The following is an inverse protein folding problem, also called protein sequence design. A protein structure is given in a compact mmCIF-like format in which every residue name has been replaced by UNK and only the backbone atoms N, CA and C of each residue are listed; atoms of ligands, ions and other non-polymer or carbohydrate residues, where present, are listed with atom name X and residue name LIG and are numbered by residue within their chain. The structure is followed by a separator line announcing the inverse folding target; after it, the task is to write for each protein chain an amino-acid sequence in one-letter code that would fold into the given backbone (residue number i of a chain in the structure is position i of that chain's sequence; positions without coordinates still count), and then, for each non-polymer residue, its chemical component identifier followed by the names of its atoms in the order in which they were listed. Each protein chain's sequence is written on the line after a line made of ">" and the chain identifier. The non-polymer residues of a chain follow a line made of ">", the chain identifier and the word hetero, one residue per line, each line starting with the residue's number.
data_IF_233746784490
#
_entry.id   IF_233746784490
#
_cell.length_a   1.000
_cell.length_b   1.000
_cell.length_c   1.000
_cell.angle_alpha   90.00
_cell.angle_beta   90.00
_cell.angle_gamma   90.00
#
_symmetry.space_group_name_H-M   'P 1'
#
loop_
_entity.id
_entity.type
_entity.pdbx_description
1 polymer ?
#
# COMPACT_ATOMS: atom_id res chain seq x y z
N UNK A 1 31.91 3.25 -7.52
CA UNK A 1 32.39 1.54 -6.51
C UNK A 1 30.69 1.65 -6.03
N UNK A 2 30.04 2.60 -5.11
CA UNK A 2 28.91 2.05 -4.76
C UNK A 2 27.64 1.42 -5.55
N UNK A 3 27.41 2.31 -6.49
CA UNK A 3 26.35 1.81 -7.78
C UNK A 3 26.42 0.16 -8.20
N UNK A 4 27.73 0.25 -8.78
CA UNK A 4 28.22 -1.09 -9.45
C UNK A 4 27.78 -2.55 -8.41
N UNK A 5 28.26 -2.43 -7.08
CA UNK A 5 27.75 -2.88 -5.79
C UNK A 5 26.60 -3.44 -5.45
N UNK A 6 25.99 -2.58 -5.69
CA UNK A 6 24.53 -2.27 -5.35
C UNK A 6 24.05 -3.08 -6.60
N UNK A 7 24.14 -3.12 -7.56
CA UNK A 7 23.25 -3.55 -9.31
C UNK A 7 23.15 -4.83 -8.67
N UNK A 8 24.92 -5.52 -8.99
CA UNK A 8 25.36 -6.56 -8.92
C UNK A 8 24.56 -7.16 -7.61
N UNK A 9 24.38 -7.05 -6.62
CA UNK A 9 23.57 -7.62 -5.40
C UNK A 9 22.21 -7.65 -5.97
N UNK A 10 21.50 -6.08 -6.70
CA UNK A 10 19.90 -6.61 -6.73
C UNK A 10 19.70 -7.56 -8.06
N UNK A 11 20.54 -7.40 -8.93
CA UNK A 11 20.55 -8.56 -10.29
C UNK A 11 20.87 -9.92 -9.65
N UNK A 12 21.72 -10.32 -8.90
CA UNK A 12 21.80 -11.49 -8.25
C UNK A 12 20.81 -12.09 -7.04
N UNK A 13 20.18 -11.00 -6.29
CA UNK A 13 19.21 -11.41 -5.64
C UNK A 13 17.81 -12.12 -6.48
N UNK A 14 17.19 -10.42 -7.61
CA UNK A 14 16.39 -11.01 -8.60
C UNK A 14 16.74 -12.18 -8.99
N UNK A 15 17.79 -12.79 -9.31
CA UNK A 15 17.77 -14.59 -10.25
C UNK A 15 17.73 -15.12 -9.08
N UNK A 16 17.78 -15.03 -7.95
CA UNK A 16 17.79 -16.21 -6.91
C UNK A 16 16.20 -16.68 -6.16
N UNK A 17 15.31 -15.25 -6.45
CA UNK A 17 14.20 -15.24 -6.37
C UNK A 17 13.39 -15.62 -7.46
N UNK A 18 13.70 -15.40 -8.82
CA UNK A 18 12.85 -16.15 -10.16
C UNK A 18 13.57 -17.69 -10.06
N UNK A 19 14.35 -18.18 -9.45
CA UNK A 19 14.92 -19.11 -9.54
C UNK A 19 14.55 -19.94 -8.86
N UNK A 20 14.43 -19.61 -7.49
CA UNK A 20 13.29 -19.81 -6.54
C UNK A 20 12.18 -20.56 -6.70
N UNK A 21 11.02 -19.07 -7.54
CA UNK A 21 9.56 -19.70 -8.07
C UNK A 21 10.24 -20.67 -9.30
N UNK A 22 11.20 -20.52 -10.35
CA UNK A 22 10.99 -21.69 -11.37
C UNK A 22 11.18 -23.10 -11.11
N UNK A 23 11.89 -23.23 -10.01
CA UNK A 23 12.60 -24.55 -9.21
C UNK A 23 11.59 -25.01 -8.20
N UNK A 24 10.24 -24.41 -7.91
CA UNK A 24 9.07 -24.82 -7.35
C UNK A 24 9.59 -24.83 -5.65
N UNK A 25 10.43 -24.00 -5.48
CA UNK A 25 11.02 -23.77 -3.95
C UNK A 25 10.67 -22.63 -3.30
N UNK A 26 9.90 -21.75 -4.05
CA UNK A 26 9.41 -20.45 -3.51
C UNK A 26 7.62 -21.04 -3.00
N UNK A 27 7.03 -20.46 -2.26
CA UNK A 27 6.03 -20.56 -0.68
C UNK A 27 5.01 -21.05 -1.96
N UNK A 28 4.91 -19.93 -3.37
CA UNK A 28 4.04 -20.44 -4.26
C UNK A 28 3.56 -22.01 -4.61
N UNK A 29 4.40 -22.44 -4.69
CA UNK A 29 4.60 -24.11 -5.04
C UNK A 29 3.68 -24.94 -3.61
N UNK A 30 4.01 -24.23 -2.29
CA UNK A 30 3.42 -24.71 -1.14
C UNK A 30 1.78 -24.35 -1.07
N UNK A 31 1.38 -23.67 -2.07
CA UNK A 31 -0.13 -22.87 -2.49
C UNK A 31 -0.46 -23.64 -3.67
N UNK A 32 0.43 -24.71 -4.27
CA UNK A 32 -0.38 -25.55 -5.46
C UNK A 32 -0.41 -24.27 -6.93
N UNK A 33 0.22 -22.99 -6.57
CA UNK A 33 0.08 -22.04 -7.48
C UNK A 33 1.15 -22.30 -8.43
N UNK A 34 0.34 -22.62 -9.81
CA UNK A 34 1.98 -23.06 -10.67
C UNK A 34 2.64 -21.87 -11.21
N UNK A 35 3.80 -21.91 -11.21
CA UNK A 35 5.14 -21.10 -11.71
C UNK A 35 4.69 -19.88 -13.02
N UNK A 36 3.54 -20.45 -13.73
CA UNK A 36 2.99 -19.71 -15.01
C UNK A 36 2.51 -18.49 -14.90
N UNK A 37 1.81 -18.87 -13.48
CA UNK A 37 0.93 -17.67 -13.10
C UNK A 37 1.73 -16.96 -11.94
N UNK A 38 2.55 -17.95 -11.18
CA UNK A 38 3.24 -16.85 -10.07
C UNK A 38 4.44 -15.44 -10.04
N UNK A 39 5.23 -16.18 -11.68
CA UNK A 39 5.44 -15.54 -12.23
C UNK A 39 5.43 -14.27 -12.64
N UNK A 40 3.99 -13.65 -13.32
CA UNK A 40 3.38 -13.02 -14.05
C UNK A 40 2.35 -11.68 -12.82
N UNK A 41 2.45 -12.79 -11.68
CA UNK A 41 1.63 -12.02 -11.03
C UNK A 41 2.64 -11.65 -9.76
N UNK A 42 3.81 -11.91 -10.07
CA UNK A 42 5.08 -11.38 -8.98
C UNK A 42 5.28 -10.11 -9.57
N UNK A 43 5.63 -9.82 -10.93
CA UNK A 43 5.84 -9.04 -12.09
C UNK A 43 4.88 -7.60 -11.93
N UNK A 44 3.40 -8.21 -11.93
CA UNK A 44 2.61 -7.60 -11.52
C UNK A 44 2.79 -6.66 -10.66
N UNK A 45 2.90 -6.99 -9.48
CA UNK A 45 2.52 -6.95 -8.04
C UNK A 45 3.44 -5.96 -8.19
N UNK A 46 5.27 -6.17 -8.15
CA UNK A 46 6.14 -5.25 -8.30
C UNK A 46 5.83 -4.20 -8.73
N UNK A 47 5.14 -4.05 -10.03
CA UNK A 47 4.68 -3.01 -10.93
C UNK A 47 4.12 -1.90 -10.09
N UNK A 48 2.82 -2.53 -9.61
CA UNK A 48 1.63 -2.13 -9.09
C UNK A 48 2.39 -1.42 -7.43
N UNK A 49 3.52 -2.13 -6.66
CA UNK A 49 3.64 -1.70 -5.60
C UNK A 49 4.32 -0.19 -5.95
N UNK A 50 5.71 -0.29 -6.83
CA UNK A 50 6.07 0.66 -7.54
C UNK A 50 4.89 2.31 -7.65
N UNK A 51 4.02 1.68 -8.53
CA UNK A 51 3.18 2.85 -9.13
C UNK A 51 2.47 3.65 -7.56
N UNK A 52 1.96 2.57 -6.81
CA UNK A 52 1.65 3.32 -5.06
C UNK A 52 1.94 3.91 -4.53
N UNK A 53 3.61 3.54 -4.64
CA UNK A 53 4.69 4.12 -3.30
C UNK A 53 4.96 5.55 -4.04
N UNK A 54 5.35 5.81 -5.68
CA UNK A 54 5.71 7.27 -6.40
C UNK A 54 4.83 7.56 -6.17
N UNK A 55 3.39 6.75 -6.87
CA UNK A 55 2.13 7.99 -7.04
C UNK A 55 1.85 8.28 -5.81
N UNK A 56 2.23 7.96 -4.85
CA UNK A 56 1.93 8.66 -2.79
C UNK A 56 3.36 10.15 -3.06
N UNK A 57 3.87 9.95 -3.51
CA UNK A 57 5.02 11.14 -3.33
C UNK A 57 4.83 12.24 -4.51
N UNK A 58 4.62 11.83 -5.37
CA UNK A 58 3.94 13.01 -6.45
C UNK A 58 2.79 13.26 -6.25
N UNK A 59 1.59 12.80 -5.20
CA UNK A 59 0.36 13.16 -5.19
C UNK A 59 0.92 14.33 -4.15
N UNK A 60 1.78 13.71 -3.12
CA UNK A 60 2.11 14.99 -1.89
C UNK A 60 2.43 16.26 -2.63
N UNK A 61 3.79 15.62 -3.61
CA UNK A 61 4.23 16.82 -4.07
C UNK A 61 3.64 18.12 -4.62
N UNK A 62 2.59 17.50 -5.99
CA UNK A 62 1.73 18.11 -6.48
C UNK A 62 0.66 19.17 -5.47
N UNK A 63 0.79 18.81 -4.32
CA UNK A 63 -0.60 20.08 -3.53
C UNK A 63 -0.29 21.00 -3.60
N UNK A 64 1.09 21.72 -3.49
CA UNK A 64 1.28 23.56 -3.59
C UNK A 64 1.16 23.70 -5.33
N UNK A 65 0.65 22.85 -5.74
CA UNK A 65 1.42 23.22 -7.63
C UNK A 65 -0.70 23.69 -8.25
N UNK A 66 -0.59 24.66 -8.88
CA UNK A 66 -1.84 25.01 -9.55
C UNK A 66 -2.07 24.15 -10.64
N UNK A 67 -3.34 23.72 -10.39
CA UNK A 67 -3.95 22.82 -11.18
C UNK A 67 -3.97 23.08 -12.88
N UNK A 68 -4.10 24.58 -13.01
CA UNK A 68 -4.38 24.78 -14.51
C UNK A 68 -2.93 24.93 -15.07
N UNK A 69 -2.23 24.99 -14.25
CA UNK A 69 -0.51 24.82 -15.30
C UNK A 69 -0.46 23.50 -16.23
N UNK A 70 -1.23 22.72 -15.40
CA UNK A 70 -0.91 21.14 -16.18
C UNK A 70 -1.88 19.91 -16.58
N UNK A 71 -3.44 21.05 -16.52
CA UNK A 71 -4.45 20.71 -16.54
C UNK A 71 -4.96 20.42 -18.12
N UNK A 72 -4.33 21.12 -19.20
CA UNK A 72 -4.32 20.48 -20.80
C UNK A 72 -2.76 19.44 -21.17
N UNK A 73 -1.98 19.71 -20.16
CA UNK A 73 -0.16 18.67 -21.23
C UNK A 73 -0.83 17.80 -20.21
N UNK A 74 -1.41 17.28 -18.97
CA UNK A 74 -1.37 16.23 -18.27
C UNK A 74 -3.08 15.35 -17.20
N UNK A 75 -3.88 15.45 -18.51
CA UNK A 75 -5.61 15.11 -18.18
C UNK A 75 -5.43 14.18 -16.96
N UNK A 76 -4.73 13.39 -17.25
CA UNK A 76 -4.88 11.92 -16.49
C UNK A 76 -4.18 12.46 -15.00
N UNK A 77 -3.23 13.11 -14.72
CA UNK A 77 -2.34 13.76 -13.23
C UNK A 77 -3.80 14.96 -13.14
N UNK A 78 -4.20 15.55 -13.83
CA UNK A 78 -5.02 16.49 -13.07
C UNK A 78 -6.43 16.01 -12.33
N UNK A 79 -7.11 14.47 -12.94
CA UNK A 79 -8.07 13.93 -12.65
C UNK A 79 -7.41 12.97 -10.85
N UNK A 80 -6.29 12.33 -11.01
CA UNK A 80 -5.82 11.88 -9.92
C UNK A 80 -5.74 13.19 -8.72
N UNK A 81 -5.09 14.18 -9.00
CA UNK A 81 -5.02 15.60 -8.31
C UNK A 81 -6.72 15.76 -7.74
N UNK A 82 -7.38 16.08 -8.52
CA UNK A 82 -8.13 16.30 -8.01
C UNK A 82 -9.46 15.69 -7.18
N UNK A 83 -8.93 14.22 -7.85
CA UNK A 83 -9.56 13.09 -6.43
C UNK A 83 -9.04 13.26 -4.88
N UNK A 84 -7.25 13.21 -5.52
CA UNK A 84 -6.97 13.14 -3.76
C UNK A 84 -6.64 14.29 -2.94
N UNK A 85 -7.07 15.70 -3.84
CA UNK A 85 -6.61 17.20 -3.07
C UNK A 85 -7.87 17.63 -2.56
N UNK A 86 -9.22 16.87 -2.83
CA UNK A 86 -10.69 17.24 -2.70
C UNK A 86 -11.12 16.78 -0.86
N UNK A 87 -11.48 17.98 -0.67
CA UNK A 87 -11.33 17.49 1.30
C UNK A 87 -10.36 17.10 1.90
N UNK A 88 -10.31 15.98 2.79
CA UNK A 88 -9.73 15.32 3.45
C UNK A 88 -9.39 13.74 2.70
N UNK A 89 -9.53 13.80 1.21
CA UNK A 89 -8.98 12.40 0.70
C UNK A 89 -7.71 12.17 0.77
N UNK A 90 -6.83 12.76 0.79
CA UNK A 90 -5.69 13.11 0.40
C UNK A 90 -5.41 12.10 2.18
N UNK A 91 -5.60 12.35 2.95
CA UNK A 91 -5.51 11.60 4.24
C UNK A 91 -5.79 10.16 4.33
N UNK A 92 -7.08 9.99 3.57
CA UNK A 92 -7.51 9.09 3.30
C UNK A 92 -6.97 7.94 2.31
N UNK A 93 -6.67 8.74 1.32
CA UNK A 93 -5.70 7.59 0.54
C UNK A 93 -4.21 7.13 1.10
N UNK A 94 -3.75 8.31 1.86
CA UNK A 94 -2.69 7.72 2.88
C UNK A 94 -2.59 6.56 3.45
N UNK A 95 -3.89 6.72 4.02
CA UNK A 95 -4.30 5.15 4.95
C UNK A 95 -4.96 4.16 3.90
N UNK A 96 -6.05 4.42 2.94
CA UNK A 96 -5.75 3.05 2.40
C UNK A 96 -5.27 2.41 1.10
N UNK A 97 -4.22 3.25 0.92
CA UNK A 97 -2.93 2.80 0.31
C UNK A 97 -1.97 2.14 1.01
N UNK A 98 -1.95 2.60 2.63
CA UNK A 98 -1.10 1.60 3.17
C UNK A 98 -1.22 0.23 3.47
N UNK A 99 -2.66 -0.21 3.18
CA UNK A 99 -3.30 -1.31 4.06
C UNK A 99 -3.07 -1.66 2.38
N UNK A 100 -2.87 -1.35 1.53
CA UNK A 100 -2.70 -2.37 -0.06
C UNK A 100 -1.30 -2.35 0.06
N UNK A 101 -0.22 -1.05 0.02
CA UNK A 101 0.48 -1.63 0.13
C UNK A 101 1.14 -3.15 0.91
N UNK A 102 0.98 -2.75 2.13
CA UNK A 102 0.66 -4.24 2.90
C UNK A 102 0.51 -5.68 2.28
N UNK A 103 -0.64 -5.33 1.76
CA UNK A 103 -1.40 -6.23 1.19
C UNK A 103 -0.20 -7.12 -0.22
N UNK A 104 -0.09 -6.02 -0.73
CA UNK A 104 0.48 -6.46 -2.17
C UNK A 104 2.03 -7.15 -1.80
N UNK A 105 2.78 -6.58 -0.29
CA UNK A 105 3.69 -7.30 -0.33
C UNK A 105 3.41 -8.42 0.42
N UNK A 106 2.31 -8.62 0.95
CA UNK A 106 2.15 -9.51 1.49
C UNK A 106 1.75 -11.29 0.50
N UNK A 107 1.36 -10.41 -0.56
CA UNK A 107 1.20 -11.17 -1.41
C UNK A 107 2.18 -11.65 -2.62
N UNK A 108 3.09 -10.81 -2.43
CA UNK A 108 4.81 -10.90 -3.20
C UNK A 108 5.35 -11.90 -2.85
N UNK A 109 5.55 -12.05 -1.39
CA UNK A 109 5.99 -12.91 -0.81
C UNK A 109 5.33 -14.57 -0.29
N UNK A 110 3.83 -14.04 -0.81
CA UNK A 110 3.38 -15.50 -0.94
C UNK A 110 4.02 -15.74 -2.49
N UNK A 111 4.07 -15.37 -3.32
CA UNK A 111 4.65 -15.57 -4.65
C UNK A 111 5.86 -16.11 -4.66
N UNK A 112 7.16 -15.24 -4.13
CA UNK A 112 8.49 -15.42 -4.32
C UNK A 112 9.53 -15.44 -3.08
N UNK A 113 9.04 -15.83 -1.95
CA UNK A 113 10.02 -16.18 -0.55
C UNK A 113 9.90 -17.72 -0.92
N UNK A 114 11.24 -17.92 -0.27
CA UNK A 114 11.75 -19.31 -0.90
C UNK A 114 10.96 -20.17 0.17
N UNK A 115 10.84 -21.51 0.18
CA UNK A 115 10.17 -22.38 1.53
C UNK A 115 11.61 -22.48 2.31
N UNK A 116 11.32 -23.12 3.31
CA UNK A 116 12.52 -23.49 4.71
C UNK A 116 13.02 -24.83 3.59
N UNK A 117 14.56 -24.50 3.57
CA UNK A 117 15.21 -25.51 3.18
C UNK A 117 15.84 -25.46 1.69
N UNK A 118 15.24 -24.65 0.79
CA UNK A 118 14.89 -24.41 0.10
C UNK A 118 16.79 -24.11 -0.88
N UNK A 119 17.14 -24.92 -1.54
CA UNK A 119 18.60 -25.06 -2.16
C UNK A 119 18.71 -24.74 -3.85
N UNK A 120 19.10 -23.30 -3.81
CA UNK A 120 18.58 -22.89 -5.55
C UNK A 120 20.09 -22.50 -6.13
N UNK A 121 20.31 -23.05 -7.15
CA UNK A 121 21.42 -22.66 -8.31
C UNK A 121 22.82 -23.12 -7.15
N UNK A 122 22.96 -24.29 -6.62
CA UNK A 122 23.65 -24.77 -5.63
C UNK A 122 24.65 -23.86 -5.46
N UNK A 123 24.51 -22.81 -4.59
CA UNK A 123 25.01 -21.84 -3.16
C UNK A 123 25.47 -22.32 -2.11
N UNK A 124 26.48 -22.09 -1.38
CA UNK A 124 26.52 -22.42 -0.46
C UNK A 124 25.74 -22.70 0.99
N UNK A 125 25.76 -23.06 1.51
CA UNK A 125 24.72 -23.54 2.84
C UNK A 125 24.31 -21.92 3.66
N UNK A 126 25.62 -20.89 3.53
CA UNK A 126 25.70 -19.65 4.17
C UNK A 126 25.29 -19.17 3.55
N UNK A 127 25.09 -18.76 2.65
CA UNK A 127 24.28 -17.53 0.66
C UNK A 127 23.06 -18.30 1.18
N UNK A 128 22.82 -19.65 1.20
CA UNK A 128 21.34 -20.03 0.34
C UNK A 128 20.41 -19.62 2.59
N UNK A 129 21.10 -19.64 3.16
CA UNK A 129 20.49 -19.24 4.86
C UNK A 129 20.37 -17.94 4.90
N UNK A 130 20.83 -16.90 4.11
CA UNK A 130 21.03 -15.02 4.47
C UNK A 130 20.16 -14.52 3.19
N UNK A 131 20.67 -15.29 1.98
CA UNK A 131 19.33 -14.88 0.55
C UNK A 131 18.32 -15.01 0.64
N UNK A 132 17.99 -16.62 0.52
CA UNK A 132 16.62 -17.57 0.89
C UNK A 132 16.22 -17.38 2.23
N UNK A 133 16.24 -18.08 3.07
CA UNK A 133 16.00 -18.33 4.74
C UNK A 133 15.84 -17.11 5.19
N UNK A 134 16.47 -16.42 5.48
CA UNK A 134 16.19 -14.73 5.82
C UNK A 134 15.69 -13.92 5.10
N UNK A 135 15.35 -14.01 3.66
CA UNK A 135 14.79 -13.41 3.00
C UNK A 135 15.23 -12.22 2.22
N UNK A 136 16.69 -12.25 2.53
CA UNK A 136 17.43 -10.99 2.00
C UNK A 136 17.07 -10.76 0.34
N UNK A 137 17.18 -11.44 -0.27
CA UNK A 137 16.92 -11.47 -1.70
C UNK A 137 15.67 -10.59 -1.93
N UNK A 138 14.49 -11.51 -1.18
CA UNK A 138 13.29 -11.05 -1.36
C UNK A 138 13.02 -9.41 -0.91
N UNK A 139 13.91 -9.01 0.36
CA UNK A 139 13.32 -7.71 0.63
C UNK A 139 14.32 -6.75 -0.39
N UNK A 140 15.81 -6.91 -0.79
CA UNK A 140 16.24 -6.51 -1.68
C UNK A 140 15.58 -6.19 -2.61
N UNK A 141 14.90 -7.26 -3.62
CA UNK A 141 14.15 -7.12 -4.54
C UNK A 141 12.80 -6.32 -4.38
N UNK A 142 12.28 -6.31 -3.21
CA UNK A 142 10.56 -5.80 -3.01
C UNK A 142 11.39 -4.19 -2.54
N UNK A 143 12.03 -3.77 -2.15
CA UNK A 143 12.25 -2.45 -1.86
C UNK A 143 13.69 -1.50 -2.67
N UNK A 144 14.06 -2.13 -3.46
CA UNK A 144 14.69 -1.61 -4.88
C UNK A 144 13.77 -1.72 -6.10
N UNK A 145 13.31 -2.65 -6.78
CA UNK A 145 12.19 -2.64 -7.29
C UNK A 145 11.16 -1.95 -7.44
N UNK A 146 10.40 -2.28 -6.35
CA UNK A 146 8.88 -2.11 -5.37
C UNK A 146 8.83 -0.37 -4.93
N UNK A 147 9.31 -0.51 -4.70
CA UNK A 147 9.54 0.72 -4.13
C UNK A 147 10.30 2.36 -4.48
N UNK A 148 11.72 1.59 -3.68
CA UNK A 148 12.82 3.00 -4.02
C UNK A 148 12.82 3.41 -5.00
N UNK A 149 13.01 2.88 -6.40
CA UNK A 149 13.08 3.13 -8.12
C UNK A 149 11.93 3.94 -8.50
N UNK A 150 11.00 3.53 -7.46
CA UNK A 150 9.59 4.52 -7.87
C UNK A 150 9.27 6.17 -7.27
N UNK A 151 9.97 5.70 -6.24
CA UNK A 151 9.74 6.85 -5.35
C UNK A 151 10.73 7.79 -5.97
N UNK A 152 11.92 7.75 -5.83
CA UNK A 152 12.61 8.16 -6.89
C UNK A 152 12.45 9.28 -8.22
N UNK A 153 11.84 8.47 -8.83
CA UNK A 153 11.54 8.54 -10.33
C UNK A 153 10.19 9.62 -10.12
N UNK A 154 9.40 9.01 -8.95
CA UNK A 154 8.26 10.03 -9.03
C UNK A 154 8.73 11.70 -8.69
N UNK A 155 9.79 11.70 -7.59
CA UNK A 155 10.19 12.73 -7.31
C UNK A 155 10.38 13.66 -8.45
N UNK A 156 11.54 12.96 -9.33
CA UNK A 156 11.69 14.02 -10.54
C UNK A 156 10.68 14.45 -11.70
N UNK A 157 9.77 13.04 -11.71
CA UNK A 157 8.51 13.51 -12.75
C UNK A 157 7.14 13.41 -11.85
N UNK A 158 6.61 13.91 -11.16
CA UNK A 158 5.59 13.81 -10.43
C UNK A 158 4.61 13.77 -11.55
N UNK A 159 4.35 14.92 -12.66
CA UNK A 159 3.41 14.91 -13.24
C UNK A 159 2.81 13.84 -14.70
N UNK A 160 3.99 13.35 -15.04
CA UNK A 160 4.23 12.31 -15.76
C UNK A 160 3.85 10.81 -15.37
N UNK A 161 4.73 11.03 -14.02
CA UNK A 161 4.32 9.57 -13.40
C UNK A 161 3.02 9.21 -13.06
N UNK A 162 2.17 10.29 -12.67
CA UNK A 162 0.62 10.12 -12.51
C UNK A 162 -0.09 9.91 -13.78
N UNK A 163 0.26 10.32 -14.33
CA UNK A 163 -0.43 10.93 -15.59
C UNK A 163 -0.75 9.72 -16.40
N UNK A 164 -1.39 8.12 -15.89
CA UNK A 164 -1.58 7.46 -16.59
C UNK A 164 -3.30 6.32 -15.81
N UNK A 165 -3.65 5.65 -16.34
CA UNK A 165 -4.60 5.14 -16.12
C UNK A 165 -4.64 3.86 -14.66
N UNK A 166 -3.49 3.60 -14.61
CA UNK A 166 -3.16 2.22 -13.35
C UNK A 166 -3.25 3.45 -11.95
N UNK A 167 -2.81 4.37 -11.87
CA UNK A 167 -2.38 5.08 -11.06
C UNK A 167 -4.11 5.67 -10.71
N UNK A 168 -4.65 6.51 -11.37
CA UNK A 168 -6.14 6.72 -11.39
C UNK A 168 -6.86 5.80 -10.33
N UNK A 169 -6.86 4.63 -11.08
CA UNK A 169 -7.53 3.10 -10.81
C UNK A 169 -6.73 2.93 -9.05
N UNK A 170 -6.20 3.21 -8.82
CA UNK A 170 -5.15 2.70 -7.31
C UNK A 170 -5.39 3.68 -6.74
N UNK A 171 -6.03 4.84 -7.08
CA UNK A 171 -6.47 5.71 -6.15
C UNK A 171 -8.16 5.77 -5.85
N UNK A 172 -8.34 5.63 -6.66
CA UNK A 172 -9.70 4.95 -6.46
C UNK A 172 -9.93 3.78 -5.50
N UNK A 173 -9.17 2.48 -5.87
CA UNK A 173 -9.16 1.66 -4.99
C UNK A 173 -8.54 1.65 -3.58
N UNK A 174 -7.67 2.50 -3.41
CA UNK A 174 -7.23 3.32 -2.14
C UNK A 174 -7.87 3.74 -1.00
N UNK A 175 -8.84 4.90 -1.97
CA UNK A 175 -10.07 5.80 -1.24
C UNK A 175 -11.37 4.30 -0.65
N UNK A 176 -11.17 3.26 -1.66
CA UNK A 176 -12.31 2.48 -1.63
C UNK A 176 -12.13 1.93 -0.05
N UNK A 177 -10.78 1.24 -0.18
CA UNK A 177 -9.97 0.39 0.86
C UNK A 177 -10.80 1.40 2.27
N UNK A 178 -10.20 2.72 1.89
CA UNK A 178 -10.20 3.59 3.59
C UNK A 178 -12.38 3.64 3.69
N UNK A 179 -12.90 3.76 2.89
CA UNK A 179 -14.24 4.03 2.98
C UNK A 179 -15.24 2.45 3.40
N UNK A 180 -13.84 1.53 3.02
CA UNK A 180 -14.89 0.46 3.40
C UNK A 180 -15.08 0.42 5.39
N UNK A 181 -14.18 1.08 5.82
CA UNK A 181 -14.11 0.98 7.36
C UNK A 181 -13.26 0.18 8.17
N UNK A 182 -12.69 -0.52 7.19
CA UNK A 182 -11.29 -1.31 7.43
C UNK A 182 -10.35 -0.54 9.07
N UNK A 183 -9.95 0.30 8.40
CA UNK A 183 -8.84 0.91 9.05
C UNK A 183 -9.40 2.19 9.92
N UNK A 184 -10.58 2.31 9.98
CA UNK A 184 -11.19 3.39 10.84
C UNK A 184 -10.72 3.42 12.45
N UNK A 185 -10.08 2.42 12.91
CA UNK A 185 -9.45 2.62 14.14
C UNK A 185 -8.08 3.29 14.57
N UNK A 186 -7.67 3.46 13.40
CA UNK A 186 -6.45 4.19 13.26
C UNK A 186 -6.92 5.93 13.69
N UNK A 187 -8.56 6.46 13.18
CA UNK A 187 -8.37 7.64 13.92
C UNK A 187 -8.96 7.93 15.41
N UNK A 188 -9.17 6.61 15.91
CA UNK A 188 -9.22 6.23 17.24
C UNK A 188 -7.62 6.83 17.84
N UNK A 189 -6.81 6.72 17.47
CA UNK A 189 -4.97 6.96 17.83
C UNK A 189 -5.50 8.81 17.61
N UNK A 190 -5.80 9.14 16.95
CA UNK A 190 -5.59 10.59 16.60
C UNK A 190 -6.79 11.06 17.76
N UNK A 191 -7.34 10.72 18.40
CA UNK A 191 -8.36 11.45 18.85
C UNK A 191 -7.89 10.99 20.00
N UNK A 192 -7.03 9.97 20.21
CA UNK A 192 -6.41 9.82 22.08
C UNK A 192 -5.78 10.71 22.47
N UNK A 193 -4.92 10.83 21.04
CA UNK A 193 -3.11 12.01 21.29
C UNK A 193 -4.21 13.16 21.49
N UNK A 194 -4.56 13.41 20.38
CA UNK A 194 -5.43 14.99 21.01
C UNK A 194 -5.78 15.16 22.14
N UNK A 195 -6.54 14.37 23.08
CA UNK A 195 -6.97 14.34 23.97
C UNK A 195 -5.56 14.36 25.17
N UNK A 196 -4.87 13.65 24.80
CA UNK A 196 -3.59 13.66 25.57
C UNK A 196 -2.91 14.66 25.48
N UNK A 197 -2.93 15.67 24.78
CA UNK A 197 -1.91 16.62 24.07
C UNK A 197 -2.22 18.01 24.47
N UNK A 198 -3.84 17.75 24.28
CA UNK A 198 -4.73 19.24 24.50
C UNK A 198 -4.76 19.91 23.31
N UNK A 199 -4.27 19.30 22.20
CA UNK A 199 -4.14 20.20 20.88
C UNK A 199 -5.40 20.06 20.02
N UNK A 200 -5.92 21.06 19.77
CA UNK A 200 -7.88 20.20 18.96
C UNK A 200 -6.99 19.75 17.50
N UNK A 201 -7.84 18.91 17.06
CA UNK A 201 -7.59 18.28 15.63
C UNK A 201 -7.86 19.38 14.51
N UNK A 202 -7.71 20.04 14.11
CA UNK A 202 -7.60 20.46 12.80
C UNK A 202 -8.26 19.81 11.52
N UNK A 203 -9.38 20.02 11.05
CA UNK A 203 -10.12 19.37 9.93
C UNK A 203 -10.65 20.69 9.61
N UNK A 204 -10.44 20.18 7.94
CA UNK A 204 -10.69 21.35 7.46
C UNK A 204 -12.36 21.08 6.51
N UNK A 205 -12.71 20.34 7.50
CA UNK A 205 -14.24 19.80 7.22
C UNK A 205 -14.83 20.17 8.81
N UNK A 206 -16.30 20.60 8.77
CA UNK A 206 -17.06 20.22 9.89
C UNK A 206 -17.37 19.24 10.25
N UNK A 207 -17.60 18.26 9.42
CA UNK A 207 -17.55 16.97 9.94
C UNK A 207 -17.08 15.40 9.35
N UNK A 208 -15.77 15.30 10.14
CA UNK A 208 -15.60 13.83 9.40
C UNK A 208 -16.37 12.84 9.73
N UNK A 209 -16.63 12.47 8.06
CA UNK A 209 -17.42 11.42 7.71
C UNK A 209 -17.00 9.84 8.49
N UNK A 210 -15.12 9.91 8.85
CA UNK A 210 -14.97 8.81 9.57
C UNK A 210 -16.05 8.58 11.18
N UNK A 211 -16.13 9.78 12.06
CA UNK A 211 -16.82 9.51 13.10
C UNK A 211 -18.25 9.16 12.88
N UNK A 212 -18.91 8.97 11.66
CA UNK A 212 -20.30 8.95 11.00
C UNK A 212 -20.59 7.48 10.58
N UNK A 213 -19.20 7.04 10.22
CA UNK A 213 -19.07 5.68 10.00
C UNK A 213 -18.60 4.62 11.25
N UNK A 214 -17.70 5.49 12.13
CA UNK A 214 -17.89 4.70 13.53
C UNK A 214 -19.07 4.85 14.12
N UNK A 215 -19.57 5.44 14.22
CA UNK A 215 -21.01 5.77 15.29
C UNK A 215 -21.92 4.84 14.38
N UNK A 216 -22.18 4.65 13.25
CA UNK A 216 -22.95 3.73 11.77
C UNK A 216 -21.91 2.18 12.33
N UNK A 217 -21.07 1.94 12.49
CA UNK A 217 -20.88 0.34 12.34
C UNK A 217 -20.87 0.12 13.96
N UNK A 218 -20.54 1.31 14.75
CA UNK A 218 -20.99 1.34 16.21
C UNK A 218 -22.59 0.37 16.89
N UNK A 219 -23.13 1.15 15.73
CA UNK A 219 -24.48 0.56 15.90
C UNK A 219 -25.16 -1.01 15.14
N UNK A 220 -24.45 -0.82 14.20
CA UNK A 220 -24.36 -2.53 13.60
C UNK A 220 -23.97 -3.53 14.58
N UNK A 221 -22.52 -3.05 15.33
CA UNK A 221 -21.92 -4.29 15.85
C UNK A 221 -22.95 -4.27 17.18
N UNK A 222 -23.25 -3.20 18.01
CA UNK A 222 -24.58 -3.16 19.26
C UNK A 222 -25.74 -3.86 18.66
N UNK A 223 -26.60 -3.92 17.33
CA UNK A 223 -27.63 -4.41 17.02
C UNK A 223 -27.09 -6.32 16.90
N UNK A 224 -25.74 -6.45 16.42
CA UNK A 224 -25.46 -7.71 16.58
C UNK A 224 -24.92 -8.56 16.90
N UNK A 225 -24.66 -8.16 18.48
CA UNK A 225 -24.14 -8.40 20.24
C UNK A 225 -25.21 -8.32 20.89
N UNK A 226 -26.10 -7.23 20.59
CA UNK A 226 -27.34 -6.79 21.40
C UNK A 226 -28.65 -7.40 21.31
N UNK A 227 -28.87 -8.68 21.52
CA UNK A 227 -30.60 -9.20 21.03
C UNK A 227 -31.40 -8.39 22.52
N UNK A 228 -31.33 -7.07 22.61
CA UNK A 228 -32.20 -6.31 22.91
C UNK A 228 -32.49 -4.88 22.73
N UNK A 229 -33.94 -4.99 21.99
CA UNK A 229 -34.24 -3.63 21.73
C UNK A 229 -34.97 -2.81 22.03
N UNK A 230 -34.96 -2.90 23.08
CA UNK A 230 -35.61 -1.55 24.11
C UNK A 230 -35.05 -0.73 24.69
N UNK A 231 -33.42 -1.28 25.15
CA UNK A 231 -32.95 -0.26 25.96
C UNK A 231 -31.61 0.79 24.60
N UNK A 232 -31.92 1.27 24.12
CA UNK A 232 -30.89 1.46 23.00
C UNK A 232 -31.91 3.17 22.31
N UNK A 233 -32.83 3.15 22.63
CA UNK A 233 -33.62 4.69 22.01
C UNK A 233 -33.68 5.53 22.82
N UNK A 234 -33.35 5.40 24.47
CA UNK A 234 -33.21 6.26 25.62
C UNK A 234 -32.32 7.29 25.59
N UNK A 235 -31.00 6.57 24.83
CA UNK A 235 -29.77 7.38 25.12
C UNK A 235 -29.41 8.04 23.90
N UNK A 236 -30.47 7.98 22.66
CA UNK A 236 -29.94 8.66 21.64
C UNK A 236 -30.77 10.05 21.36
N UNK A 237 -31.92 10.22 22.82
CA UNK A 237 -32.43 11.20 22.57
C UNK A 237 -31.86 12.70 23.71
N UNK A 238 -30.54 12.11 23.95
CA UNK A 238 -29.53 13.54 24.81
C UNK A 238 -28.16 13.87 23.65
N UNK A 239 -28.38 14.08 22.63
CA UNK A 239 -27.07 14.54 21.70
C UNK A 239 -27.58 15.03 20.34
#
# INVERSE_FOLDING_TARGET
>A
MQYAYSLVLLVFSFIVVMAAIVTDQANAAEYSIPKGVAIPLFCFLLIWLGVIEGGQGALVGLQTTPKDQYAQSHPISLKCTELAHDGDNMERFIVGRQFLVVLIIFTLNMCGAAVGGADVLNLSSELNTIFLAEALAMILVTVNLGQLTAQVNAADCMLDFINNHFMLFSTYFSLAIEYSGLLHSVYLVQYIFSAITGQPIETNEPERSGFKSLLFWGRVLLRLVGNDSKRTDDILLCY
#
